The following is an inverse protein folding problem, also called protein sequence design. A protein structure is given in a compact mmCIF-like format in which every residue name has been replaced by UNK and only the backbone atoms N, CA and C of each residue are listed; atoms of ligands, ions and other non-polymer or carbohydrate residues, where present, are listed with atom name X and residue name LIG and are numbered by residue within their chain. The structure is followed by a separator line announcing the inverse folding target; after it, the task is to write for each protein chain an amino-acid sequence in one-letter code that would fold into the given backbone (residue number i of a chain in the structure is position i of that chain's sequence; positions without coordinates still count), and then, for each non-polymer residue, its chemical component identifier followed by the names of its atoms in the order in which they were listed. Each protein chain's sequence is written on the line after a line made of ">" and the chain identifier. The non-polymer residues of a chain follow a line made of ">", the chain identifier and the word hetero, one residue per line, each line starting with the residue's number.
data_IF_068115916369
#
_entry.id   IF_068115916369
#
_cell.length_a   1.000
_cell.length_b   1.000
_cell.length_c   1.000
_cell.angle_alpha   90.00
_cell.angle_beta   90.00
_cell.angle_gamma   90.00
#
_symmetry.space_group_name_H-M   'P 1'
#
loop_
_entity.id
_entity.type
_entity.pdbx_description
1 polymer ?
#
# COMPACT_ATOMS: atom_id res chain seq x y z
N UNK A 1 2.04 -9.11 -27.52
CA UNK A 1 3.45 -9.62 -26.40
C UNK A 1 3.24 -8.24 -25.61
N UNK A 2 3.00 -6.96 -25.39
CA UNK A 2 2.71 -6.05 -24.79
C UNK A 2 1.27 -6.20 -24.07
N UNK A 3 0.15 -7.40 -24.43
CA UNK A 3 -1.02 -7.08 -23.67
C UNK A 3 -1.30 -8.60 -22.82
N UNK A 4 0.18 -9.60 -22.84
CA UNK A 4 0.59 -10.57 -21.98
C UNK A 4 1.24 -9.76 -20.77
N UNK A 5 1.78 -8.54 -20.67
CA UNK A 5 2.68 -8.13 -19.73
C UNK A 5 1.98 -6.96 -18.95
N UNK A 6 0.90 -6.43 -19.42
CA UNK A 6 -0.27 -5.72 -19.16
C UNK A 6 -1.27 -6.52 -18.07
N UNK A 7 -1.56 -7.75 -18.66
CA UNK A 7 -2.29 -8.74 -17.43
C UNK A 7 -1.49 -9.58 -16.41
N UNK A 8 -0.15 -9.47 -16.68
CA UNK A 8 0.62 -9.63 -15.99
C UNK A 8 0.92 -8.84 -14.36
N UNK A 9 0.96 -6.99 -14.98
CA UNK A 9 1.15 -6.13 -14.01
C UNK A 9 -0.16 -6.30 -13.21
N UNK A 10 -1.37 -6.95 -14.38
CA UNK A 10 -2.59 -6.47 -13.69
C UNK A 10 -2.93 -7.49 -12.20
N UNK A 11 -2.37 -8.48 -12.80
CA UNK A 11 -2.54 -9.65 -11.25
C UNK A 11 -1.72 -8.96 -10.14
N UNK A 12 -0.24 -8.71 -10.81
CA UNK A 12 0.62 -8.62 -9.65
C UNK A 12 0.40 -7.46 -8.44
N UNK A 13 -0.60 -5.79 -9.18
CA UNK A 13 -0.99 -4.78 -8.83
C UNK A 13 -2.46 -5.73 -7.80
N UNK A 14 -3.39 -6.10 -8.38
CA UNK A 14 -4.10 -7.07 -7.96
C UNK A 14 -3.95 -7.29 -6.33
N UNK A 15 -2.89 -8.31 -6.38
CA UNK A 15 -2.21 -8.97 -5.56
C UNK A 15 -1.43 -8.17 -4.66
N UNK A 16 -0.88 -7.18 -4.82
CA UNK A 16 -0.32 -6.15 -3.92
C UNK A 16 -1.12 -5.73 -3.41
N UNK A 17 -1.99 -5.16 -4.05
CA UNK A 17 -3.42 -4.54 -3.55
C UNK A 17 -3.90 -5.15 -1.85
N UNK A 18 -4.53 -6.57 -2.54
CA UNK A 18 -4.59 -7.14 -1.19
C UNK A 18 -3.65 -7.25 -0.20
N UNK A 19 -2.99 -7.72 -0.28
CA UNK A 19 -1.02 -7.67 0.83
C UNK A 19 -1.98 -6.17 1.58
N UNK A 20 -1.67 -5.09 1.17
CA UNK A 20 -1.83 -4.08 1.51
C UNK A 20 -2.82 -3.87 1.93
N UNK A 21 -4.21 -4.51 1.65
CA UNK A 21 -5.57 -4.32 2.75
C UNK A 21 -5.52 -4.97 3.54
N UNK A 22 -4.71 -6.50 4.00
CA UNK A 22 -4.60 -6.88 5.32
C UNK A 22 -3.46 -5.87 5.86
N UNK A 23 -2.65 -5.84 5.54
CA UNK A 23 -1.59 -4.82 6.68
C UNK A 23 -2.84 -3.70 6.77
N UNK A 24 -3.08 -2.82 6.27
CA UNK A 24 -4.15 -1.95 6.76
C UNK A 24 -4.90 -2.79 7.86
N UNK A 25 -5.32 -3.39 7.81
CA UNK A 25 -6.64 -3.85 8.66
C UNK A 25 -5.42 -4.78 10.45
N UNK A 26 -4.92 -4.86 9.81
CA UNK A 26 -3.69 -5.57 11.15
C UNK A 26 -2.39 -3.85 11.72
N UNK A 27 -2.63 -3.06 10.93
CA UNK A 27 -2.09 -1.95 11.48
C UNK A 27 -2.32 -1.67 12.76
N UNK A 28 -3.83 -1.03 13.32
CA UNK A 28 -4.12 -0.91 14.69
C UNK A 28 -3.85 -2.20 15.70
N UNK A 29 -3.71 -3.45 15.19
CA UNK A 29 -3.21 -4.29 16.11
C UNK A 29 -1.50 -3.55 16.33
N UNK A 30 -0.80 -3.72 15.34
CA UNK A 30 0.27 -3.32 15.32
C UNK A 30 0.87 -1.82 16.01
N UNK A 31 0.24 -0.84 16.05
CA UNK A 31 0.41 0.23 16.88
C UNK A 31 0.53 0.22 17.99
N UNK A 32 1.88 1.20 18.46
CA UNK A 32 2.36 1.52 19.79
C UNK A 32 0.84 1.69 20.80
N UNK A 33 0.36 1.01 20.91
CA UNK A 33 -0.81 1.65 22.25
C UNK A 33 -0.68 2.68 23.08
N UNK A 34 0.28 3.40 23.82
CA UNK A 34 1.28 4.08 24.42
C UNK A 34 0.78 5.48 23.42
N UNK A 35 1.34 5.28 22.39
CA UNK A 35 0.87 6.69 21.52
C UNK A 35 -0.73 7.18 20.99
N UNK A 36 -1.65 5.92 21.88
CA UNK A 36 -2.80 6.56 20.85
C UNK A 36 -4.11 6.08 22.47
N UNK A 37 -3.74 6.42 23.69
CA UNK A 37 -4.29 6.23 25.24
C UNK A 37 -5.34 7.01 24.66
N UNK A 38 -4.72 8.67 24.87
CA UNK A 38 -5.43 9.37 24.66
C UNK A 38 -6.49 9.87 23.29
N UNK A 39 -6.24 9.00 22.57
CA UNK A 39 -7.44 9.60 21.59
C UNK A 39 -8.49 7.89 21.77
N UNK A 40 -10.00 8.85 21.10
CA UNK A 40 -11.17 8.27 21.33
C UNK A 40 -11.28 7.21 20.36
N UNK A 41 -10.48 6.88 19.24
CA UNK A 41 -10.59 6.09 18.66
C UNK A 41 -9.27 4.42 18.89
N UNK A 42 -8.65 4.68 20.16
CA UNK A 42 -7.35 3.96 20.61
C UNK A 42 -6.43 4.00 19.33
N UNK A 43 -5.76 2.45 19.02
CA UNK A 43 -4.81 2.27 18.40
C UNK A 43 -5.40 2.52 16.74
N UNK A 44 -6.82 2.70 16.77
CA UNK A 44 -7.20 3.23 15.25
C UNK A 44 -6.72 4.52 15.21
N UNK A 45 -6.76 5.52 15.62
CA UNK A 45 -6.71 6.81 14.71
C UNK A 45 -4.85 6.66 14.44
N UNK A 46 -4.53 5.58 14.22
CA UNK A 46 -2.99 5.47 13.20
C UNK A 46 -3.44 6.00 12.00
N UNK A 47 -5.19 5.85 11.78
CA UNK A 47 -5.54 6.22 10.15
C UNK A 47 -5.37 7.67 9.95
N UNK A 48 -5.23 8.54 11.17
CA UNK A 48 -5.26 10.11 10.96
C UNK A 48 -4.04 10.59 10.44
N UNK A 49 -3.56 11.39 10.02
CA UNK A 49 -2.40 12.31 10.03
C UNK A 49 -1.28 11.53 9.33
N UNK A 50 -1.85 10.65 8.96
CA UNK A 50 -0.38 9.88 7.77
C UNK A 50 0.12 8.72 8.87
N UNK A 51 -0.50 8.83 9.82
CA UNK A 51 0.22 8.06 11.12
C UNK A 51 0.49 6.78 10.88
N UNK A 52 0.13 6.01 9.80
CA UNK A 52 0.06 4.84 9.11
C UNK A 52 1.23 4.76 8.81
N UNK A 53 2.22 5.42 8.28
CA UNK A 53 3.42 5.97 7.07
C UNK A 53 4.22 6.06 7.89
N UNK A 54 4.26 6.50 9.41
CA UNK A 54 5.13 6.32 10.24
C UNK A 54 5.51 5.05 11.33
N UNK A 55 6.95 5.53 11.30
CA UNK A 55 7.49 3.71 11.63
C UNK A 55 7.12 4.16 13.37
N UNK A 56 7.04 5.56 14.07
CA UNK A 56 6.96 5.51 15.41
C UNK A 56 6.11 5.36 15.72
N UNK A 57 4.57 4.84 15.11
CA UNK A 57 3.66 4.45 15.51
C UNK A 57 3.19 3.27 15.33
N UNK A 58 3.95 2.20 15.95
CA UNK A 58 4.17 0.94 15.28
C UNK A 58 5.33 0.59 16.61
N UNK A 59 4.45 -0.28 16.83
CA UNK A 59 5.90 -1.59 18.16
C UNK A 59 7.15 -1.53 16.85
N UNK A 60 8.24 -1.83 17.84
CA UNK A 60 9.45 -2.08 17.53
C UNK A 60 9.75 -3.65 16.92
N UNK A 61 8.68 -4.95 17.32
CA UNK A 61 9.02 -5.72 16.56
C UNK A 61 8.06 -5.82 15.24
N UNK A 62 7.17 -4.65 14.98
CA UNK A 62 6.03 -4.33 14.19
C UNK A 62 6.17 -3.30 13.14
N UNK A 63 7.71 -2.69 13.16
CA UNK A 63 8.36 -1.46 12.53
C UNK A 63 8.05 -2.15 10.65
N UNK A 64 8.44 -3.27 10.71
CA UNK A 64 8.73 -3.85 8.96
C UNK A 64 7.17 -3.51 8.44
N UNK A 65 6.08 -3.97 8.94
CA UNK A 65 4.72 -3.38 8.72
C UNK A 65 4.43 -2.54 7.59
N UNK A 66 5.18 -1.27 8.94
CA UNK A 66 5.12 0.36 8.45
C UNK A 66 5.82 0.53 7.17
N UNK A 67 6.74 0.11 7.02
CA UNK A 67 8.19 -0.25 5.77
C UNK A 67 6.68 -0.90 4.48
N UNK A 68 6.32 -1.94 4.62
CA UNK A 68 5.55 -3.01 3.89
C UNK A 68 4.24 -2.31 3.36
N UNK A 69 3.73 -1.56 4.08
CA UNK A 69 2.48 -0.63 3.88
C UNK A 69 3.26 0.55 3.10
N UNK A 70 3.60 1.34 3.15
CA UNK A 70 4.48 2.30 2.60
C UNK A 70 5.09 2.04 1.49
N UNK A 71 6.31 1.56 1.41
CA UNK A 71 6.85 0.32 -0.23
C UNK A 71 5.73 -0.11 -0.69
N UNK A 72 5.14 -1.18 -0.64
CA UNK A 72 3.46 -1.14 -1.44
C UNK A 72 2.77 -0.44 -1.49
N UNK A 73 2.07 0.60 -1.15
CA UNK A 73 1.55 1.56 -1.12
C UNK A 73 2.10 2.31 -2.55
N UNK A 74 3.21 2.66 -3.14
CA UNK A 74 4.15 3.94 -3.68
C UNK A 74 4.52 2.48 -4.61
N UNK A 75 4.63 1.33 -4.80
CA UNK A 75 4.86 -0.03 -5.63
C UNK A 75 3.63 -0.05 -6.84
N UNK A 76 2.44 -0.18 -5.89
CA UNK A 76 0.77 -0.14 -6.37
C UNK A 76 0.90 1.21 -7.74
N UNK A 77 1.43 2.41 -6.73
CA UNK A 77 0.91 3.74 -7.67
C UNK A 77 2.06 4.21 -8.79
N UNK A 78 3.46 3.32 -8.42
CA UNK A 78 3.62 3.11 -9.69
C UNK A 78 4.05 2.40 -11.06
N UNK A 79 3.35 1.27 -10.92
CA UNK A 79 3.11 -0.12 -11.15
C UNK A 79 1.39 0.70 -12.31
N UNK A 80 0.45 1.21 -11.64
CA UNK A 80 -0.36 2.02 -11.95
C UNK A 80 0.14 3.09 -13.24
N UNK A 81 0.96 3.69 -13.33
CA UNK A 81 1.68 4.97 -13.87
C UNK A 81 2.20 3.97 -15.12
N UNK A 82 2.49 3.07 -14.96
CA UNK A 82 3.20 2.07 -15.75
C UNK A 82 2.39 1.53 -16.76
N UNK A 83 1.17 1.14 -16.18
CA UNK A 83 0.03 0.41 -17.08
C UNK A 83 -0.79 1.42 -17.89
N UNK A 84 -1.06 2.31 -17.37
CA UNK A 84 -1.41 3.88 -18.15
C UNK A 84 -0.68 4.14 -19.65
N UNK A 85 0.54 4.04 -19.22
CA UNK A 85 1.69 4.63 -20.41
C UNK A 85 1.99 3.39 -20.93
N UNK A 86 1.52 2.38 -20.84
CA UNK A 86 1.63 0.60 -21.59
C UNK A 86 0.64 0.48 -22.40
N UNK A 87 -0.64 1.11 -21.86
CA UNK A 87 -2.16 1.35 -22.86
C UNK A 87 -1.96 2.01 -23.57
N UNK A 88 -1.21 3.38 -23.44
CA UNK A 88 -1.45 4.63 -24.44
C UNK A 88 -0.46 3.77 -25.46
N UNK A 89 0.58 3.17 -25.23
CA UNK A 89 1.40 2.81 -26.17
C UNK A 89 1.32 2.10 -27.18
N UNK A 90 0.38 0.88 -26.32
CA UNK A 90 -0.23 -0.45 -26.90
C UNK A 90 -1.64 0.61 -27.77
N UNK A 91 -2.29 1.87 -27.93
CA UNK A 91 -3.20 1.88 -28.49
C UNK A 91 -2.49 3.03 -29.49
N UNK A 92 -1.53 3.61 -29.58
CA UNK A 92 -0.73 4.13 -30.57
C UNK A 92 -0.28 3.18 -31.63
N UNK A 93 0.46 2.16 -31.23
CA UNK A 93 0.63 0.95 -32.16
C UNK A 93 -0.38 0.04 -33.03
N UNK A 94 -1.47 0.20 -32.82
CA UNK A 94 -3.03 -0.83 -33.33
C UNK A 94 -3.06 0.37 -33.96
N UNK A 95 -3.05 1.96 -34.44
CA UNK A 95 -3.84 2.85 -35.07
C UNK A 95 -2.71 3.21 -36.59
#
# INVERSE_FOLDING_TARGET
>A
MIDYFLIILMVLSAVLFLFVMVLFILAPKYAKKELFINYYGGTGAIYHGFKLFKVESYREDKVWACKAIKYSSIAIVVMFFIMVFLIKLNGIQQS
#
